data_IF_529720952782
#
_entry.id   IF_529720952782
#
_cell.length_a   1.000
_cell.length_b   1.000
_cell.length_c   1.000
_cell.angle_alpha   90.00
_cell.angle_beta   90.00
_cell.angle_gamma   90.00
#
_symmetry.space_group_name_H-M   'P 1'
#
loop_
_entity.id
_entity.type
_entity.pdbx_description
1 polymer ?
#
# COMPACT_ATOMS: atom_id res chain seq x y z
N UNK A 1 57.15 -14.17 34.24
CA UNK A 1 55.90 -13.19 33.64
C UNK A 1 55.49 -13.43 32.46
N UNK A 2 54.58 -13.92 31.94
CA UNK A 2 54.74 -14.13 30.80
C UNK A 2 53.31 -12.76 30.33
N UNK A 3 53.15 -11.94 29.56
CA UNK A 3 52.47 -11.04 29.27
C UNK A 3 51.24 -11.66 28.46
N UNK A 4 49.82 -11.38 28.97
CA UNK A 4 48.86 -11.72 27.95
C UNK A 4 48.30 -10.63 27.10
N UNK A 5 48.30 -11.52 25.33
CA UNK A 5 48.45 -11.14 24.68
C UNK A 5 46.65 -10.55 24.72
N UNK A 6 45.98 -9.19 24.78
CA UNK A 6 44.46 -9.08 24.67
C UNK A 6 44.66 -9.35 23.03
N UNK A 7 43.12 -9.71 22.70
CA UNK A 7 42.68 -10.03 21.86
C UNK A 7 42.40 -8.23 21.29
N UNK A 8 42.59 -8.48 20.01
CA UNK A 8 42.21 -7.15 19.40
C UNK A 8 41.58 -7.96 18.04
N UNK A 9 39.81 -8.11 18.74
CA UNK A 9 39.56 -8.67 17.72
C UNK A 9 39.19 -7.81 16.28
N UNK A 10 39.41 -8.48 15.10
CA UNK A 10 39.42 -7.76 13.86
C UNK A 10 38.04 -7.58 13.55
N UNK A 11 37.18 -6.11 13.72
CA UNK A 11 36.14 -5.82 13.38
C UNK A 11 36.38 -5.34 11.92
N UNK A 12 35.88 -6.55 11.25
CA UNK A 12 36.10 -6.29 9.56
C UNK A 12 35.13 -5.11 9.47
N UNK A 13 35.46 -4.09 9.34
CA UNK A 13 35.18 -2.58 8.75
C UNK A 13 35.09 -2.66 7.27
N UNK A 14 34.18 -3.29 6.72
CA UNK A 14 34.06 -3.51 4.90
C UNK A 14 34.35 -1.89 4.54
N UNK A 15 35.07 -1.77 3.85
CA UNK A 15 35.69 -0.60 3.38
C UNK A 15 34.28 0.21 2.67
N UNK A 16 33.50 1.21 3.15
CA UNK A 16 32.78 2.08 2.89
C UNK A 16 32.66 2.59 0.77
N UNK A 17 31.96 1.49 0.93
CA UNK A 17 31.18 1.09 -0.53
C UNK A 17 30.74 2.57 -1.19
N UNK A 18 31.18 3.79 -1.81
CA UNK A 18 30.22 4.78 -2.14
C UNK A 18 29.21 4.43 -2.44
N UNK A 19 27.76 5.37 -1.30
CA UNK A 19 26.52 4.82 -1.51
C UNK A 19 25.66 4.40 -0.56
N UNK A 20 26.64 3.78 0.39
CA UNK A 20 26.41 3.08 1.81
C UNK A 20 26.25 4.10 3.05
N UNK A 21 24.93 4.13 3.62
CA UNK A 21 24.71 4.64 4.63
C UNK A 21 24.22 4.03 6.27
N UNK A 22 24.85 4.33 7.11
CA UNK A 22 24.18 4.03 8.58
C UNK A 22 23.83 5.12 9.40
N UNK A 23 23.35 4.24 10.75
CA UNK A 23 22.88 5.54 11.38
C UNK A 23 21.68 6.63 11.14
N UNK A 24 21.86 7.71 11.78
CA UNK A 24 20.55 8.64 11.52
C UNK A 24 21.42 10.29 10.55
N UNK A 25 21.02 10.28 10.07
CA UNK A 25 21.63 11.63 8.38
C UNK A 25 20.31 12.20 7.71
N UNK A 26 20.74 13.69 7.62
CA UNK A 26 19.29 13.79 7.07
C UNK A 26 20.69 14.74 6.13
N UNK A 27 19.61 14.78 4.65
CA UNK A 27 20.94 15.42 3.29
C UNK A 27 19.74 16.55 2.93
N UNK A 28 19.81 17.51 2.75
CA UNK A 28 19.47 19.10 2.07
C UNK A 28 20.48 19.19 0.81
N UNK A 29 20.66 18.52 -0.06
CA UNK A 29 22.30 18.81 -0.82
C UNK A 29 21.69 17.85 -2.21
N UNK A 30 22.11 18.58 -3.50
CA UNK A 30 21.98 17.71 -4.82
C UNK A 30 23.29 16.92 -4.90
N UNK A 31 23.14 15.83 -4.93
CA UNK A 31 24.24 14.78 -5.14
C UNK A 31 23.92 13.97 -6.67
N UNK A 32 24.82 13.59 -7.03
CA UNK A 32 24.62 12.65 -8.42
C UNK A 32 26.01 11.20 -7.85
N UNK A 33 25.28 9.92 -7.22
CA UNK A 33 26.28 9.01 -7.16
C UNK A 33 26.73 8.28 -7.71
N UNK A 34 26.83 8.31 -9.35
CA UNK A 34 28.03 8.38 -10.35
C UNK A 34 27.71 7.17 -11.06
N UNK A 35 26.51 6.50 -10.64
CA UNK A 35 26.26 5.05 -10.85
C UNK A 35 25.93 3.69 -9.72
N UNK A 36 26.30 4.64 -8.52
CA UNK A 36 26.34 3.79 -7.38
C UNK A 36 24.91 3.58 -6.90
N UNK A 37 24.98 2.53 -6.33
CA UNK A 37 23.71 2.10 -5.45
C UNK A 37 23.38 3.07 -4.17
N UNK A 38 22.15 3.17 -3.67
CA UNK A 38 22.12 3.24 -2.29
C UNK A 38 21.49 2.88 -1.14
N UNK A 39 22.55 2.47 -0.75
CA UNK A 39 22.18 1.13 0.47
C UNK A 39 21.97 2.02 1.78
N UNK A 40 20.96 1.81 2.16
CA UNK A 40 20.27 2.42 3.67
C UNK A 40 20.52 1.04 4.76
N UNK A 41 21.23 1.16 5.62
CA UNK A 41 20.99 0.37 6.70
C UNK A 41 21.87 -1.33 6.27
N UNK A 42 22.95 -0.74 6.14
CA UNK A 42 23.87 -1.91 5.76
C UNK A 42 24.25 -2.96 7.19
N UNK A 43 24.45 -2.53 8.24
CA UNK A 43 24.86 -3.07 9.22
C UNK A 43 24.77 -2.81 10.54
N UNK A 44 23.71 -1.75 10.49
CA UNK A 44 23.15 -1.47 12.41
C UNK A 44 21.51 -0.68 11.76
N UNK A 45 20.47 -0.43 13.16
CA UNK A 45 19.82 0.89 13.04
C UNK A 45 19.81 1.99 12.38
N UNK A 46 19.76 2.06 11.36
CA UNK A 46 19.89 3.00 10.19
C UNK A 46 17.87 4.50 10.11
N UNK A 47 18.00 5.60 9.97
CA UNK A 47 17.19 6.11 9.66
C UNK A 47 17.62 7.38 8.19
N UNK A 48 17.39 7.10 6.87
CA UNK A 48 18.37 7.63 5.96
C UNK A 48 16.90 9.17 5.73
N UNK A 49 17.24 10.28 5.64
CA UNK A 49 16.20 11.25 5.19
C UNK A 49 17.05 12.20 4.22
N UNK A 50 16.72 12.34 2.97
CA UNK A 50 16.59 13.31 1.57
C UNK A 50 15.53 13.87 1.80
N UNK A 51 15.55 14.92 2.88
CA UNK A 51 15.01 16.22 3.00
C UNK A 51 14.34 17.15 1.90
N UNK A 52 13.61 18.26 2.18
CA UNK A 52 12.78 19.26 0.70
C UNK A 52 14.02 19.53 -0.40
N UNK A 53 14.69 19.51 0.05
CA UNK A 53 15.86 20.52 -0.87
C UNK A 53 16.83 19.61 -1.65
N UNK A 54 16.78 18.31 -1.05
CA UNK A 54 17.77 17.00 -1.59
C UNK A 54 17.49 16.73 -3.15
N UNK A 55 18.20 16.18 -4.18
CA UNK A 55 18.21 16.10 -5.03
C UNK A 55 19.20 15.09 -5.39
N UNK A 56 18.93 13.67 -5.31
CA UNK A 56 19.79 12.46 -5.64
C UNK A 56 19.82 12.23 -6.77
N UNK A 57 20.50 11.64 -7.98
CA UNK A 57 20.59 11.57 -9.28
C UNK A 57 21.32 10.54 -9.31
N UNK A 58 21.92 9.46 -10.47
CA UNK A 58 22.90 8.78 -10.96
C UNK A 58 22.63 7.47 -9.77
N UNK A 59 21.67 7.31 -9.20
CA UNK A 59 21.46 6.05 -8.80
C UNK A 59 20.95 4.75 -9.19
N UNK A 60 21.96 3.81 -9.23
CA UNK A 60 21.62 2.59 -9.78
C UNK A 60 20.71 1.46 -9.50
N UNK A 61 20.20 1.63 -8.60
CA UNK A 61 19.35 1.02 -7.63
C UNK A 61 19.47 1.39 -5.71
N UNK A 62 18.06 1.51 -5.12
CA UNK A 62 18.06 1.44 -3.30
C UNK A 62 17.80 0.31 -3.27
N UNK A 63 18.42 0.35 -1.90
CA UNK A 63 18.55 -0.97 -1.25
C UNK A 63 18.31 -0.45 0.11
N UNK A 64 17.08 -1.00 1.03
CA UNK A 64 16.95 -0.87 1.84
C UNK A 64 17.38 -2.13 3.16
N UNK A 65 17.82 -2.30 4.27
CA UNK A 65 18.65 -3.38 4.63
C UNK A 65 19.26 -4.32 3.69
N UNK A 66 20.29 -3.82 2.94
CA UNK A 66 20.98 -4.79 1.48
C UNK A 66 21.30 -6.10 2.69
N UNK A 67 21.44 -6.31 3.93
CA UNK A 67 22.77 -7.19 4.39
C UNK A 67 22.02 -8.24 5.11
N UNK A 68 22.53 -9.55 5.42
CA UNK A 68 21.46 -10.65 6.48
C UNK A 68 21.98 -9.95 7.66
N UNK A 69 21.58 -10.04 8.82
CA UNK A 69 22.35 -9.72 10.12
C UNK A 69 21.14 -10.86 11.06
N UNK A 70 21.86 -12.35 11.10
CA UNK A 70 20.93 -13.39 11.88
C UNK A 70 20.54 -13.33 13.28
N UNK A 71 21.73 -12.44 14.02
CA UNK A 71 22.19 -12.41 15.56
C UNK A 71 21.78 -11.02 15.74
N UNK A 72 21.43 -9.97 15.60
CA UNK A 72 21.17 -8.46 15.84
C UNK A 72 20.24 -7.92 14.93
N UNK A 73 18.47 -8.42 14.59
CA UNK A 73 18.00 -7.65 14.18
C UNK A 73 17.89 -6.15 14.29
N UNK A 74 17.72 -5.46 12.89
CA UNK A 74 17.89 -4.13 13.36
C UNK A 74 16.66 -3.28 12.29
N UNK A 75 16.47 -1.82 12.12
CA UNK A 75 15.42 -1.29 11.62
C UNK A 75 16.36 -0.39 10.47
N UNK A 76 15.66 -0.48 9.08
CA UNK A 76 16.92 0.71 8.61
C UNK A 76 15.38 1.50 7.32
N UNK A 77 14.97 2.75 7.57
CA UNK A 77 14.33 3.69 6.79
C UNK A 77 14.95 4.67 5.98
N UNK A 78 14.26 4.80 5.35
CA UNK A 78 15.01 6.13 4.04
C UNK A 78 13.39 6.55 4.13
N UNK A 79 13.69 7.57 4.63
CA UNK A 79 12.66 9.14 4.23
C UNK A 79 13.16 9.95 2.91
N UNK A 80 12.16 10.35 2.27
CA UNK A 80 12.17 10.74 0.91
C UNK A 80 11.08 12.43 1.07
N UNK A 81 12.08 13.61 1.37
CA UNK A 81 10.55 14.66 1.35
C UNK A 81 11.57 15.68 -0.26
N UNK A 82 12.34 14.92 -0.47
CA UNK A 82 13.21 15.81 -1.74
C UNK A 82 13.16 14.92 -3.16
N UNK A 83 13.77 14.49 -3.57
CA UNK A 83 13.86 13.83 -4.87
C UNK A 83 14.92 12.93 -5.31
N UNK A 84 14.32 11.69 -5.21
CA UNK A 84 15.42 10.46 -5.66
C UNK A 84 15.29 9.74 -7.14
N UNK A 85 16.25 10.14 -7.88
CA UNK A 85 15.78 9.86 -9.38
C UNK A 85 15.37 11.16 -10.13
N UNK A 86 15.23 10.99 -11.67
CA UNK A 86 14.51 11.42 -12.31
C UNK A 86 13.30 10.62 -13.17
N UNK A 87 12.46 11.49 -14.06
CA UNK A 87 11.94 10.66 -14.94
C UNK A 87 12.60 10.01 -15.93
N UNK A 88 13.36 11.03 -16.82
CA UNK A 88 14.32 10.49 -17.78
C UNK A 88 15.63 9.74 -17.42
N UNK A 89 15.87 10.02 -15.89
CA UNK A 89 17.01 8.73 -15.60
C UNK A 89 17.09 8.42 -14.35
N UNK A 90 15.89 7.43 -14.45
CA UNK A 90 15.05 6.87 -12.97
C UNK A 90 16.09 5.81 -12.33
N UNK A 91 15.94 5.86 -11.30
CA UNK A 91 16.27 4.91 -10.28
C UNK A 91 16.44 3.56 -10.96
N UNK A 92 17.48 2.28 -10.57
CA UNK A 92 17.41 1.23 -10.94
C UNK A 92 16.30 0.86 -9.81
N UNK A 93 15.98 -0.33 -9.16
CA UNK A 93 15.52 -0.86 -8.73
C UNK A 93 15.54 -0.57 -7.33
N UNK A 94 14.01 -0.46 -6.45
CA UNK A 94 14.30 0.05 -5.04
C UNK A 94 13.72 -1.10 -4.85
N UNK A 95 14.50 -1.92 -3.51
CA UNK A 95 14.77 -3.13 -2.92
C UNK A 95 14.69 -3.02 -1.38
N UNK A 96 12.91 -2.73 -0.73
CA UNK A 96 12.57 -2.32 0.67
C UNK A 96 12.51 -3.45 1.35
N UNK A 97 13.65 -4.30 1.93
CA UNK A 97 14.20 -5.48 2.71
C UNK A 97 14.71 -6.70 1.63
N UNK A 98 15.75 -5.72 1.32
CA UNK A 98 16.69 -7.25 0.20
C UNK A 98 17.38 -8.07 0.95
N UNK A 99 18.20 -7.84 1.98
CA UNK A 99 18.45 -8.98 2.44
C UNK A 99 17.61 -9.33 4.42
N UNK A 100 17.57 -10.18 4.31
CA UNK A 100 16.69 -11.03 5.57
C UNK A 100 16.83 -10.71 6.94
N UNK A 101 15.96 -10.71 7.82
CA UNK A 101 16.21 -10.51 9.32
C UNK A 101 16.31 -8.64 9.77
N UNK A 102 16.66 -7.95 8.93
CA UNK A 102 15.92 -6.69 9.70
C UNK A 102 14.65 -6.57 8.57
N UNK A 103 14.02 -5.30 9.55
CA UNK A 103 12.51 -4.71 9.25
C UNK A 103 13.20 -3.13 7.58
N UNK A 104 12.43 -3.12 7.21
CA UNK A 104 12.68 -2.21 6.04
C UNK A 104 11.93 -1.41 5.83
N UNK A 105 11.84 0.12 6.03
CA UNK A 105 10.98 1.13 5.91
C UNK A 105 11.19 1.89 4.35
N UNK A 106 10.21 2.48 3.59
CA UNK A 106 10.59 3.17 2.62
C UNK A 106 9.09 4.67 3.19
N UNK A 107 9.72 5.92 3.41
CA UNK A 107 8.49 7.03 3.68
C UNK A 107 8.53 8.17 2.40
N UNK A 108 7.55 8.47 1.97
CA UNK A 108 7.97 9.02 1.17
C UNK A 108 6.99 10.34 1.52
N UNK A 109 7.29 11.50 1.64
CA UNK A 109 6.71 12.25 2.85
C UNK A 109 6.39 14.01 2.17
N UNK A 110 5.78 13.93 0.98
CA UNK A 110 5.85 15.06 -0.28
C UNK A 110 7.12 14.62 -1.14
N UNK A 111 7.85 13.98 -1.37
CA UNK A 111 8.67 13.71 -1.72
C UNK A 111 8.76 12.77 -3.21
N UNK A 112 9.52 12.87 -4.27
CA UNK A 112 9.29 12.46 -5.37
C UNK A 112 10.36 10.83 -5.63
N UNK A 113 10.04 10.05 -5.61
CA UNK A 113 11.08 8.91 -6.39
C UNK A 113 10.70 8.27 -7.67
N UNK A 114 11.51 8.32 -8.39
CA UNK A 114 11.31 7.31 -9.61
C UNK A 114 12.69 6.45 -9.72
N UNK A 115 11.39 5.29 -10.01
CA UNK A 115 12.54 4.05 -10.31
C UNK A 115 12.13 2.70 -11.20
N UNK A 116 13.23 1.89 -11.56
CA UNK A 116 12.26 0.53 -12.38
C UNK A 116 11.49 -0.17 -11.49
N UNK A 117 11.47 -0.68 -10.69
CA UNK A 117 11.27 -2.31 -10.26
C UNK A 117 10.84 -1.62 -8.83
N UNK A 118 10.21 -1.58 -7.82
CA UNK A 118 9.97 -2.27 -6.43
C UNK A 118 9.89 -3.17 -6.09
N UNK A 119 10.88 -3.96 -5.19
CA UNK A 119 10.54 -5.32 -4.64
C UNK A 119 10.26 -5.19 -3.03
N UNK A 120 9.40 -6.19 -3.03
CA UNK A 120 9.35 -5.91 -1.13
C UNK A 120 9.70 -7.26 -0.50
N UNK A 121 10.19 -7.54 0.61
CA UNK A 121 10.43 -8.24 1.35
C UNK A 121 11.36 -9.62 0.43
N UNK A 122 12.16 -8.95 -0.24
CA UNK A 122 13.35 -10.24 -1.05
C UNK A 122 14.05 -11.26 0.07
N UNK A 123 14.70 -10.24 1.11
CA UNK A 123 14.95 -11.51 1.40
C UNK A 123 14.34 -11.21 3.37
N UNK A 124 13.59 -10.24 4.04
CA UNK A 124 13.00 -9.90 5.07
C UNK A 124 11.64 -10.71 5.68
N UNK A 125 11.84 -10.31 6.43
CA UNK A 125 10.24 -11.44 7.17
C UNK A 125 9.20 -9.73 7.30
N UNK A 126 9.72 -8.89 6.90
CA UNK A 126 8.93 -7.93 6.68
C UNK A 126 9.31 -6.66 6.17
N UNK A 127 8.49 -5.85 5.44
CA UNK A 127 8.59 -4.68 4.52
C UNK A 127 8.19 -3.70 4.65
N UNK A 128 7.87 -2.30 4.37
CA UNK A 128 6.99 -1.13 4.73
C UNK A 128 7.30 -0.23 3.83
N UNK A 129 5.94 0.20 2.94
CA UNK A 129 5.99 1.89 2.28
C UNK A 129 4.79 2.30 2.67
N UNK A 130 5.38 3.61 3.47
CA UNK A 130 4.22 5.07 3.64
C UNK A 130 4.33 5.66 2.49
N UNK A 131 3.17 6.26 2.58
CA UNK A 131 3.36 7.53 1.39
C UNK A 131 2.28 8.21 1.66
N UNK A 132 3.03 9.44 2.51
CA UNK A 132 1.73 10.89 2.74
C UNK A 132 1.38 12.01 2.03
N UNK A 133 2.40 12.20 1.06
CA UNK A 133 1.90 12.82 -0.35
C UNK A 133 3.14 12.76 -0.87
N UNK A 134 3.49 13.43 -2.05
CA UNK A 134 4.30 13.24 -3.43
C UNK A 134 4.03 12.24 -3.91
N UNK A 135 5.12 11.69 -4.77
CA UNK A 135 4.90 10.77 -6.04
C UNK A 135 5.81 9.29 -5.94
N UNK A 136 5.81 8.47 -6.11
CA UNK A 136 6.07 7.20 -6.85
C UNK A 136 5.98 7.30 -7.60
N UNK A 137 7.27 6.88 -8.92
CA UNK A 137 7.00 6.64 -10.17
C UNK A 137 7.73 5.48 -10.62
N UNK A 138 7.01 4.21 -10.32
CA UNK A 138 7.92 2.82 -10.86
C UNK A 138 7.68 2.56 -12.29
N UNK A 139 8.40 2.18 -13.32
CA UNK A 139 8.41 1.88 -14.18
C UNK A 139 7.82 0.43 -14.48
N UNK A 140 8.52 -0.22 -13.60
CA UNK A 140 8.57 -2.06 -13.60
C UNK A 140 6.97 -1.88 -12.47
N UNK A 141 7.42 -3.38 -12.39
CA UNK A 141 6.30 -4.13 -11.60
C UNK A 141 6.15 -3.79 -9.96
N UNK A 142 5.19 -4.13 -9.40
CA UNK A 142 5.37 -4.55 -8.32
C UNK A 142 4.97 -5.60 -7.80
N UNK A 143 5.85 -6.25 -6.84
CA UNK A 143 5.63 -7.57 -6.07
C UNK A 143 6.66 -7.69 -4.95
N UNK A 144 5.10 -8.07 -4.02
CA UNK A 144 5.49 -8.07 -2.50
C UNK A 144 4.06 -9.26 -2.03
N UNK A 145 5.02 -10.04 -1.05
CA UNK A 145 6.40 -9.77 -0.71
C UNK A 145 7.13 -11.37 -1.69
N UNK A 146 8.91 -11.21 -1.80
CA UNK A 146 9.08 -12.01 -2.62
C UNK A 146 9.85 -12.81 -1.92
N UNK A 147 9.66 -13.14 -0.90
CA UNK A 147 10.14 -14.38 0.15
C UNK A 147 9.01 -15.16 0.43
N UNK A 148 9.12 -16.46 0.71
CA UNK A 148 8.36 -17.75 1.43
C UNK A 148 7.94 -16.84 2.70
N UNK A 149 6.88 -17.01 3.56
CA UNK A 149 6.40 -16.22 4.37
C UNK A 149 6.64 -14.52 4.72
N UNK A 150 7.08 -14.12 3.83
CA UNK A 150 7.52 -12.87 3.73
C UNK A 150 6.09 -11.62 4.39
N UNK A 151 6.07 -10.73 4.54
CA UNK A 151 5.09 -9.71 5.08
C UNK A 151 5.26 -8.60 4.63
N UNK A 152 4.32 -7.74 3.76
CA UNK A 152 4.40 -6.53 3.10
C UNK A 152 3.40 -5.76 3.73
N UNK A 153 3.53 -4.30 4.11
CA UNK A 153 2.61 -3.41 4.42
C UNK A 153 2.56 -2.55 3.31
N UNK A 154 1.69 -1.74 2.71
CA UNK A 154 1.75 -0.68 1.87
C UNK A 154 0.26 0.42 2.11
N UNK A 155 0.68 1.62 2.93
CA UNK A 155 0.23 2.66 3.81
C UNK A 155 0.34 4.11 2.45
N UNK A 156 -0.78 3.99 2.01
CA UNK A 156 -1.07 5.29 1.05
C UNK A 156 -2.08 6.47 1.77
N UNK A 157 -1.81 7.51 2.39
CA UNK A 157 -2.34 8.59 2.78
C UNK A 157 -2.90 9.89 1.83
N UNK A 158 -1.44 10.04 1.30
CA UNK A 158 -1.79 10.87 0.22
C UNK A 158 -0.81 10.66 -1.01
N UNK A 159 -1.06 12.23 -2.27
CA UNK A 159 -0.32 11.84 -2.72
C UNK A 159 -0.72 10.86 -4.47
N UNK A 160 0.77 10.28 -5.14
CA UNK A 160 0.47 9.74 -6.33
C UNK A 160 1.43 8.19 -6.05
N UNK A 161 0.76 7.03 -6.70
CA UNK A 161 1.71 6.10 -7.08
C UNK A 161 1.50 5.82 -8.47
N UNK A 162 2.14 5.18 -9.07
CA UNK A 162 2.11 4.87 -10.42
C UNK A 162 3.16 3.69 -10.58
N UNK A 163 2.70 2.39 -11.18
CA UNK A 163 2.96 0.83 -10.87
C UNK A 163 3.32 0.55 -12.78
N UNK A 164 4.02 0.78 -12.94
CA UNK A 164 4.25 0.58 -14.74
C UNK A 164 4.58 2.05 -15.01
N UNK A 165 4.38 1.65 -17.00
CA UNK A 165 4.56 2.80 -17.98
C UNK A 165 3.33 2.66 -18.63
N UNK A 166 2.29 3.19 -19.50
CA UNK A 166 1.73 3.33 -20.12
C UNK A 166 2.05 2.62 -21.64
N UNK A 167 1.78 1.43 -21.64
CA UNK A 167 1.87 0.65 -22.84
C UNK A 167 3.18 -0.67 -22.46
N UNK A 168 3.98 -0.46 -21.39
CA UNK A 168 4.10 -1.21 -20.54
C UNK A 168 3.91 -2.67 -19.99
N UNK A 169 4.70 -3.44 -20.04
CA UNK A 169 4.42 -4.40 -19.42
C UNK A 169 4.91 -4.58 -18.40
N UNK A 170 3.94 -4.41 -16.91
CA UNK A 170 4.32 -4.47 -15.71
C UNK A 170 3.29 -4.68 -14.81
N UNK A 171 2.90 -6.19 -14.45
CA UNK A 171 2.26 -6.79 -13.94
C UNK A 171 2.32 -6.61 -12.16
N UNK A 172 1.52 -5.91 -11.52
CA UNK A 172 1.24 -5.96 -9.88
C UNK A 172 0.76 -7.24 -9.23
N UNK A 173 1.38 -7.34 -8.30
CA UNK A 173 1.38 -8.31 -7.45
C UNK A 173 1.05 -8.26 -6.14
N UNK A 174 0.24 -8.18 -4.88
CA UNK A 174 0.12 -8.30 -3.54
C UNK A 174 0.30 -9.95 -3.00
N UNK A 175 0.83 -10.14 -2.57
CA UNK A 175 0.96 -11.81 -1.74
C UNK A 175 1.29 -12.74 -2.52
N UNK A 176 3.10 -12.74 -3.71
CA UNK A 176 3.26 -13.41 -4.82
C UNK A 176 3.76 -14.90 -4.45
N UNK A 177 4.42 -14.83 -3.44
CA UNK A 177 5.15 -16.01 -3.11
C UNK A 177 4.26 -17.00 -1.66
N UNK A 178 4.86 -18.25 -1.02
CA UNK A 178 4.23 -18.93 -0.89
C UNK A 178 4.03 -18.93 0.94
N UNK A 179 2.93 -18.99 1.08
CA UNK A 179 2.47 -18.24 2.75
C UNK A 179 2.76 -17.01 3.15
N UNK A 180 2.82 -16.35 2.12
CA UNK A 180 3.58 -14.30 1.94
C UNK A 180 2.13 -13.99 2.31
N UNK A 181 2.40 -12.63 3.01
CA UNK A 181 0.78 -12.06 3.41
C UNK A 181 1.15 -10.27 3.16
N UNK A 182 0.41 -9.88 2.31
CA UNK A 182 0.37 -7.93 1.63
C UNK A 182 -0.72 -7.10 2.21
N UNK A 183 -0.55 -6.11 2.47
CA UNK A 183 -1.80 -5.33 3.33
C UNK A 183 -1.68 -3.71 2.50
N UNK A 184 -2.28 -3.46 1.45
CA UNK A 184 -2.21 -2.41 1.32
C UNK A 184 -3.76 -1.13 1.31
N UNK A 185 -2.87 -0.56 2.18
CA UNK A 185 -4.69 0.49 2.41
C UNK A 185 -4.12 1.94 1.62
N UNK A 186 -5.27 2.60 1.00
CA UNK A 186 -5.36 3.82 0.47
C UNK A 186 -6.21 4.51 0.87
N UNK A 187 -5.62 5.13 1.77
CA UNK A 187 -6.77 6.71 2.58
C UNK A 187 -7.00 7.88 1.91
N UNK A 188 -6.20 8.05 0.87
CA UNK A 188 -6.15 8.92 0.52
C UNK A 188 -5.10 9.32 -1.02
N UNK A 189 -5.27 9.80 -1.90
CA UNK A 189 -4.76 9.85 -3.34
C UNK A 189 -4.57 8.79 -3.86
N UNK A 190 -3.67 8.90 -4.89
CA UNK A 190 -4.23 8.21 -6.53
C UNK A 190 -3.05 6.59 -6.56
N UNK A 191 -4.02 5.64 -6.68
CA UNK A 191 -2.77 4.47 -6.90
C UNK A 191 -3.38 4.09 -8.77
N UNK A 192 -2.15 3.99 -9.60
CA UNK A 192 -2.68 3.74 -10.61
C UNK A 192 -1.46 2.15 -11.31
N UNK A 193 -2.29 1.27 -11.73
CA UNK A 193 -1.71 0.05 -11.93
C UNK A 193 -2.06 0.58 -13.63
N UNK A 194 -0.54 0.67 -14.38
CA UNK A 194 -1.03 0.90 -15.54
C UNK A 194 -0.92 -0.81 -16.35
N UNK A 195 -0.77 -1.81 -15.66
CA UNK A 195 -0.95 -2.89 -16.57
C UNK A 195 -2.07 -3.94 -15.36
N UNK A 196 -1.64 -5.17 -14.25
CA UNK A 196 -2.80 -5.34 -13.69
C UNK A 196 -2.00 -5.49 -12.38
N UNK A 197 -2.71 -5.84 -11.79
CA UNK A 197 -3.19 -6.42 -10.25
C UNK A 197 -3.71 -7.38 -9.55
N UNK A 198 -2.61 -7.89 -8.90
CA UNK A 198 -3.12 -9.35 -8.92
C UNK A 198 -3.25 -9.26 -7.40
N UNK A 199 -4.70 -10.20 -6.29
CA UNK A 199 -3.90 -10.22 -5.05
C UNK A 199 -4.03 -11.45 -4.81
N UNK A 200 -3.35 -11.97 -4.18
CA UNK A 200 -3.10 -13.64 -3.56
C UNK A 200 -2.26 -14.56 -4.76
N UNK A 201 -1.55 -14.20 -5.24
CA UNK A 201 -1.21 -14.84 -6.30
C UNK A 201 -0.52 -16.06 -5.92
N UNK A 202 0.31 -16.18 -5.11
CA UNK A 202 1.05 -16.92 -4.60
C UNK A 202 0.10 -18.18 -3.78
N UNK A 203 1.05 -19.70 -3.31
CA UNK A 203 0.01 -20.49 -2.93
C UNK A 203 -0.37 -20.08 -1.26
N UNK A 204 -1.35 -20.06 -0.98
CA UNK A 204 -1.76 -20.00 0.54
C UNK A 204 -1.37 -18.45 0.73
N UNK A 205 -1.13 -17.60 0.05
CA UNK A 205 -0.57 -16.51 0.13
C UNK A 205 -1.83 -15.80 0.87
N UNK A 206 -2.24 -14.61 1.22
CA UNK A 206 -3.00 -13.82 1.70
C UNK A 206 -2.63 -12.24 0.84
N UNK A 207 -3.87 -11.35 0.57
CA UNK A 207 -3.72 -10.04 0.27
C UNK A 207 -4.57 -9.29 0.74
N UNK A 208 -4.38 -8.41 1.67
CA UNK A 208 -5.91 -7.05 1.62
C UNK A 208 -5.75 -6.12 0.80
N UNK A 209 -6.46 -5.30 0.16
CA UNK A 209 -6.03 -4.28 -0.32
C UNK A 209 -7.74 -3.50 0.45
N UNK A 210 -7.30 -2.21 0.78
CA UNK A 210 -8.45 -1.13 1.49
C UNK A 210 -8.37 0.03 0.89
N UNK A 211 -9.75 0.22 0.93
CA UNK A 211 -9.80 1.72 0.33
C UNK A 211 -10.44 2.41 1.36
N UNK A 212 -10.08 3.41 1.69
CA UNK A 212 -10.75 4.38 2.90
C UNK A 212 -11.13 5.85 2.08
N UNK A 213 -12.81 5.84 2.34
CA UNK A 213 -13.33 6.75 2.10
C UNK A 213 -13.75 7.42 0.39
N UNK A 214 -13.80 8.47 0.22
CA UNK A 214 -13.98 9.79 -0.79
C UNK A 214 -12.51 9.86 -1.76
N UNK A 215 -11.45 10.00 -0.86
CA UNK A 215 -10.11 10.45 -1.18
C UNK A 215 -9.18 9.71 -1.94
N UNK A 216 -9.60 8.09 -1.38
CA UNK A 216 -9.03 7.04 -1.97
C UNK A 216 -9.45 6.63 -3.34
N UNK A 217 -8.25 6.72 -4.60
CA UNK A 217 -8.14 6.30 -6.17
C UNK A 217 -7.42 5.05 -6.18
N UNK A 218 -7.92 4.23 -6.94
CA UNK A 218 -7.79 3.30 -7.50
C UNK A 218 -7.89 2.49 -9.08
N UNK A 219 -6.69 2.74 -9.79
CA UNK A 219 -7.44 2.45 -11.24
C UNK A 219 -6.16 1.27 -11.58
N UNK A 220 -6.80 -0.01 -12.22
CA UNK A 220 -6.13 -0.92 -12.74
C UNK A 220 -6.44 -0.92 -14.24
N UNK A 221 -5.30 -0.51 -15.10
CA UNK A 221 -5.59 0.03 -16.99
C UNK A 221 -6.16 -1.37 -17.25
N UNK A 222 -5.85 -2.08 -16.96
CA UNK A 222 -5.84 -4.01 -17.77
C UNK A 222 -6.90 -4.75 -17.42
N UNK A 223 -6.68 -5.26 -15.78
CA UNK A 223 -7.43 -6.33 -15.48
C UNK A 223 -7.02 -6.08 -14.00
N UNK A 224 -8.30 -6.19 -13.33
CA UNK A 224 -8.10 -6.59 -11.33
C UNK A 224 -8.59 -7.78 -11.26
N UNK A 225 -7.54 -8.74 -10.49
CA UNK A 225 -7.32 -10.05 -9.72
C UNK A 225 -7.65 -10.79 -8.64
N UNK A 226 -8.24 -11.13 -8.47
CA UNK A 226 -8.79 -11.48 -6.88
C UNK A 226 -8.71 -13.23 -7.25
N UNK A 227 -7.83 -13.72 -6.39
CA UNK A 227 -7.34 -15.10 -6.18
C UNK A 227 -7.96 -15.77 -4.63
N UNK A 228 -7.52 -17.09 -4.49
CA UNK A 228 -8.10 -17.07 -3.23
C UNK A 228 -6.81 -16.90 -1.96
N UNK A 229 -7.66 -16.19 -0.76
CA UNK A 229 -6.73 -15.71 0.24
C UNK A 229 -6.76 -13.64 0.22
N UNK A 230 -7.78 -13.70 -0.47
CA UNK A 230 -7.31 -12.20 -1.41
C UNK A 230 -8.77 -11.64 -0.49
N UNK A 231 -8.85 -10.28 0.36
CA UNK A 231 -9.55 -9.54 0.70
C UNK A 231 -9.39 -7.94 0.40
N UNK A 232 -10.76 -7.68 -0.35
CA UNK A 232 -10.58 -6.28 -0.89
C UNK A 232 -11.44 -5.49 0.66
N UNK A 233 -11.36 -4.53 1.54
CA UNK A 233 -11.86 -3.42 2.07
C UNK A 233 -12.39 -2.34 1.58
N UNK A 234 -13.47 -2.27 1.83
CA UNK A 234 -14.29 -0.64 1.59
C UNK A 234 -14.84 0.07 2.76
N UNK A 235 -14.26 1.26 3.11
CA UNK A 235 -14.37 1.96 4.06
C UNK A 235 -15.11 2.78 4.32
N UNK A 236 -16.17 2.99 4.33
CA UNK A 236 -16.78 3.98 4.04
C UNK A 236 -16.80 5.47 5.07
N UNK A 237 -16.57 6.88 4.02
CA UNK A 237 -16.41 7.81 5.17
C UNK A 237 -17.82 8.37 5.25
N UNK A 238 -17.53 10.05 5.72
CA UNK A 238 -18.53 10.91 5.78
C UNK A 238 -18.42 12.01 4.40
N UNK A 239 -17.55 11.90 3.58
CA UNK A 239 -17.57 12.60 1.68
C UNK A 239 -18.70 12.08 1.28
N UNK A 240 -19.55 12.90 0.05
CA UNK A 240 -20.22 13.22 -0.78
C UNK A 240 -20.44 11.43 -1.56
N UNK A 241 -19.14 11.25 -1.98
CA UNK A 241 -19.29 10.11 -2.69
C UNK A 241 -19.08 8.66 -1.53
N UNK A 242 -19.25 8.78 -0.21
CA UNK A 242 -18.20 7.57 0.66
C UNK A 242 -17.35 6.90 0.40
N UNK A 243 -17.53 6.52 -0.69
CA UNK A 243 -16.38 5.64 -1.29
C UNK A 243 -15.69 5.79 -3.05
N UNK A 244 -14.47 5.47 -3.75
CA UNK A 244 -15.13 5.49 -5.08
C UNK A 244 -14.39 4.03 -5.42
N UNK A 245 -15.62 3.37 -6.33
CA UNK A 245 -14.68 2.13 -6.84
C UNK A 245 -13.60 2.31 -7.81
N UNK A 246 -13.19 1.06 -7.28
CA UNK A 246 -11.87 0.56 -8.31
C UNK A 246 -12.57 0.43 -10.08
N UNK A 247 -11.95 1.09 -11.19
CA UNK A 247 -12.17 0.88 -12.14
C UNK A 247 -10.95 0.27 -13.16
N UNK A 248 -11.57 -0.53 -13.95
CA UNK A 248 -10.56 -1.74 -14.74
C UNK A 248 -11.43 -1.93 -16.07
N UNK A 249 -10.14 -2.52 -17.19
CA UNK A 249 -11.12 -3.30 -18.32
C UNK A 249 -11.67 -4.42 -18.07
N UNK A 250 -11.32 -5.19 -16.81
CA UNK A 250 -11.08 -6.88 -17.26
C UNK A 250 -10.98 -6.87 -15.18
N UNK A 251 -12.20 -7.99 -15.26
CA UNK A 251 -12.09 -8.67 -14.14
C UNK A 251 -11.71 -10.11 -13.63
N UNK A 252 -10.87 -10.58 -13.08
CA UNK A 252 -11.30 -12.14 -12.78
C UNK A 252 -11.18 -12.13 -11.36
N UNK A 253 -12.67 -12.75 -11.12
CA UNK A 253 -12.95 -12.87 -9.54
C UNK A 253 -12.63 -14.24 -8.76
N UNK A 254 -11.59 -14.58 -9.09
CA UNK A 254 -11.61 -16.07 -9.02
C UNK A 254 -12.45 -17.23 -7.65
N UNK A 255 -11.69 -15.91 -6.47
CA UNK A 255 -12.51 -16.27 -5.19
C UNK A 255 -11.63 -15.28 -4.40
N UNK A 256 -12.75 -14.92 -3.43
CA UNK A 256 -12.07 -13.80 -2.55
C UNK A 256 -13.14 -12.78 -1.51
N UNK A 257 -13.01 -12.30 -0.65
CA UNK A 257 -13.86 -11.51 0.27
C UNK A 257 -13.67 -10.47 0.42
N UNK A 258 -14.87 -9.47 -0.17
CA UNK A 258 -15.46 -8.10 0.21
C UNK A 258 -15.98 -7.95 2.19
N UNK A 259 -15.11 -6.98 2.35
CA UNK A 259 -15.18 -6.60 3.52
C UNK A 259 -15.63 -5.01 3.14
N UNK A 260 -16.62 -4.89 4.21
CA UNK A 260 -17.30 -3.28 4.46
C UNK A 260 -17.28 -2.84 5.55
N UNK A 261 -17.38 -1.73 5.90
CA UNK A 261 -16.78 -1.10 6.80
C UNK A 261 -16.91 0.68 6.87
N UNK A 262 -16.64 1.37 7.76
CA UNK A 262 -16.79 2.83 7.99
C UNK A 262 -15.36 3.42 8.49
N UNK A 263 -14.75 3.72 8.09
CA UNK A 263 -13.55 4.59 8.52
C UNK A 263 -13.99 4.67 10.11
N UNK A 264 -12.96 5.06 10.51
CA UNK A 264 -12.94 5.04 11.98
C UNK A 264 -12.91 6.76 12.30
N UNK A 265 -14.21 6.67 12.90
CA UNK A 265 -15.18 7.99 13.25
C UNK A 265 -15.58 8.69 12.40
N UNK A 266 -16.11 8.12 11.07
CA UNK A 266 -17.02 8.16 10.45
C UNK A 266 -18.51 8.53 11.44
N UNK A 267 -18.93 9.81 11.04
CA UNK A 267 -20.70 9.75 11.66
C UNK A 267 -21.91 9.42 10.85
N UNK A 268 -21.69 9.66 9.29
CA UNK A 268 -22.94 8.92 9.09
C UNK A 268 -22.81 7.47 8.28
N UNK A 269 -23.94 7.57 8.13
CA UNK A 269 -24.21 5.95 7.67
C UNK A 269 -25.66 5.53 6.64
N UNK A 270 -25.39 4.93 5.81
CA UNK A 270 -26.17 4.74 5.11
C UNK A 270 -27.74 4.60 5.36
N UNK A 271 -28.41 4.88 4.60
CA UNK A 271 -30.13 4.40 4.89
C UNK A 271 -30.20 2.64 3.90
N UNK A 272 -31.01 2.07 4.37
CA UNK A 272 -31.54 0.46 4.18
C UNK A 272 -31.95 0.90 2.38
N UNK A 273 -31.07 -0.13 1.38
CA UNK A 273 -31.65 0.13 0.20
C UNK A 273 -30.05 0.93 -0.74
N UNK A 274 -29.59 1.13 0.01
CA UNK A 274 -28.48 2.45 -0.71
C UNK A 274 -27.49 1.42 -0.86
N UNK A 275 -27.32 2.06 -1.81
CA UNK A 275 -25.98 0.64 -2.81
C UNK A 275 -24.75 1.80 -3.39
N UNK A 276 -23.69 1.26 -3.12
CA UNK A 276 -22.10 1.94 -3.21
C UNK A 276 -21.38 1.20 -4.55
N UNK A 277 -20.93 1.82 -5.32
CA UNK A 277 -20.13 0.83 -6.19
C UNK A 277 -18.62 1.03 -5.76
N UNK A 278 -18.25 -0.59 -6.08
CA UNK A 278 -16.82 -1.14 -5.13
C UNK A 278 -16.07 -1.58 -6.25
N UNK A 279 -16.75 -1.70 -7.75
CA UNK A 279 -15.71 -2.55 -8.72
C UNK A 279 -16.25 -2.36 -9.89
N UNK A 280 -16.33 -1.14 -10.64
CA UNK A 280 -16.43 -1.12 -12.42
C UNK A 280 -15.84 -1.52 -13.69
N UNK A 281 -16.07 -2.84 -13.89
CA UNK A 281 -15.85 -3.19 -15.19
C UNK A 281 -15.95 -2.54 -16.27
N UNK A 282 -15.04 -1.83 -17.05
CA UNK A 282 -15.37 -0.89 -18.59
C UNK A 282 -15.61 -1.71 -19.42
N UNK A 283 -15.16 -2.85 -19.65
CA UNK A 283 -14.70 -4.10 -20.80
C UNK A 283 -16.33 -4.86 -21.29
N UNK A 284 -16.79 -4.68 -20.34
CA UNK A 284 -18.34 -5.46 -20.03
C UNK A 284 -18.72 -6.01 -19.05
N UNK A 285 -19.53 -7.30 -18.52
CA UNK A 285 -20.63 -7.52 -17.41
C UNK A 285 -19.72 -8.34 -16.16
N UNK A 286 -19.95 -7.74 -15.09
CA UNK A 286 -19.15 -8.60 -13.98
C UNK A 286 -19.68 -10.21 -13.45
N UNK A 287 -19.30 -10.96 -13.05
CA UNK A 287 -19.28 -12.34 -12.73
C UNK A 287 -18.76 -12.28 -11.20
N UNK A 288 -19.69 -11.84 -10.03
CA UNK A 288 -19.67 -12.04 -8.40
C UNK A 288 -19.87 -13.56 -8.17
N UNK A 289 -19.65 -14.64 -8.56
CA UNK A 289 -20.41 -15.43 -8.18
C UNK A 289 -19.36 -16.66 -7.24
N UNK A 290 -17.93 -15.94 -7.30
CA UNK A 290 -17.06 -16.55 -6.40
C UNK A 290 -16.74 -15.56 -5.49
N UNK A 291 -17.28 -14.63 -5.05
CA UNK A 291 -16.86 -12.98 -3.71
C UNK A 291 -17.75 -14.31 -2.97
N UNK A 292 -17.39 -13.58 -1.29
CA UNK A 292 -18.01 -13.53 -0.19
C UNK A 292 -18.24 -12.54 0.43
N UNK A 293 -19.07 -11.83 1.03
CA UNK A 293 -18.78 -11.43 2.47
C UNK A 293 -18.35 -11.70 3.45
N UNK A 294 -17.46 -10.58 4.15
CA UNK A 294 -16.71 -10.48 5.33
C UNK A 294 -17.92 -11.75 6.62
N UNK A 295 -17.71 -12.04 7.29
CA UNK A 295 -18.54 -12.84 8.34
C UNK A 295 -18.96 -12.05 9.16
N UNK A 296 -18.75 -10.46 9.46
CA UNK A 296 -19.24 -9.72 9.90
C UNK A 296 -20.29 -8.64 9.68
N UNK A 297 -19.57 -8.71 7.88
CA UNK A 297 -21.12 -7.99 7.02
C UNK A 297 -22.12 -8.85 6.82
N UNK A 298 -22.43 -10.31 6.96
CA UNK A 298 -23.74 -10.96 6.62
C UNK A 298 -24.88 -10.73 7.30
N UNK A 299 -25.63 -10.25 6.56
CA UNK A 299 -27.18 -9.48 7.38
C UNK A 299 -26.89 -7.68 7.12
N UNK A 300 -25.64 -7.14 7.21
CA UNK A 300 -25.88 -6.15 7.07
C UNK A 300 -25.61 -5.63 5.95
N UNK A 301 -24.89 -6.19 4.61
CA UNK A 301 -24.79 -6.05 3.32
C UNK A 301 -25.24 -7.16 2.77
N UNK A 302 -25.21 -6.55 1.37
CA UNK A 302 -25.66 -7.38 0.02
C UNK A 302 -24.35 -6.81 -1.16
N UNK A 303 -24.15 -8.32 -1.75
CA UNK A 303 -23.18 -7.88 -2.88
C UNK A 303 -24.58 -8.26 -3.75
N UNK A 304 -24.18 -7.29 -4.92
CA UNK A 304 -25.13 -7.22 -6.22
C UNK A 304 -24.23 -7.11 -7.35
N UNK A 305 -24.78 -7.13 -8.49
CA UNK A 305 -24.30 -6.16 -9.81
C UNK A 305 -25.28 -5.12 -10.22
N UNK A 306 -25.12 -3.95 -10.45
CA UNK A 306 -25.94 -3.23 -11.37
C UNK A 306 -27.03 -3.39 -12.27
N UNK A 307 -27.54 -2.98 -12.84
CA UNK A 307 -28.17 -2.90 -14.01
C UNK A 307 -28.13 -3.48 -15.08
N UNK A 308 -26.69 -3.00 -15.47
CA UNK A 308 -25.62 -2.64 -16.95
C UNK A 308 -24.93 -3.52 -16.51
N UNK A 309 -24.96 -4.73 -15.44
CA UNK A 309 -24.03 -5.63 -15.41
C UNK A 309 -22.92 -5.83 -15.38
N UNK A 310 -22.05 -4.60 -15.16
CA UNK A 310 -21.23 -3.55 -15.01
C UNK A 310 -20.61 -3.71 -13.84
N UNK A 311 -20.77 -3.45 -12.98
CA UNK A 311 -20.33 -2.85 -11.85
C UNK A 311 -21.12 -4.02 -10.13
N UNK A 312 -20.07 -4.13 -9.68
CA UNK A 312 -19.96 -4.49 -8.33
C UNK A 312 -20.14 -3.47 -7.03
N UNK A 313 -21.23 -3.91 -6.59
CA UNK A 313 -22.13 -3.08 -5.78
C UNK A 313 -22.15 -3.47 -4.01
N UNK A 314 -22.28 -2.88 -3.52
CA UNK A 314 -22.87 -3.53 -2.13
C UNK A 314 -23.76 -2.80 -1.56
N UNK A 315 -24.74 -3.34 -1.35
CA UNK A 315 -26.01 -2.71 -0.55
C UNK A 315 -26.21 -2.31 0.70
N UNK A 316 -26.77 -1.84 1.45
CA UNK A 316 -26.66 -1.73 3.10
C UNK A 316 -28.23 -2.19 3.34
N UNK A 317 -28.20 -3.02 4.42
CA UNK A 317 -29.32 -4.28 4.74
C UNK A 317 -30.57 -3.65 5.90
N UNK A 318 -29.24 -3.07 6.92
CA UNK A 318 -30.04 -2.42 8.26
C UNK A 318 -30.89 -1.44 8.07
N UNK A 319 -32.48 -1.36 8.55
CA UNK A 319 -33.28 -0.14 8.68
C UNK A 319 -32.40 1.03 9.20
N UNK A 320 -32.33 2.05 9.15
CA UNK A 320 -32.22 3.44 10.44
C UNK A 320 -32.76 2.94 11.68
N UNK A 321 -31.58 3.12 12.52
CA UNK A 321 -32.00 2.77 14.01
C UNK A 321 -33.27 3.96 14.34
N UNK A 322 -34.50 3.22 14.74
CA UNK A 322 -35.43 4.19 15.34
C UNK A 322 -35.14 5.22 15.85
N UNK A 323 -34.41 5.26 16.38
CA UNK A 323 -33.96 6.28 17.62
C UNK A 323 -33.75 7.50 17.03
N UNK A 324 -33.18 8.01 15.89
CA UNK A 324 -33.34 8.78 15.14
C UNK A 324 -34.16 10.15 14.74
N UNK A 325 -35.60 8.88 14.40
CA UNK A 325 -36.48 9.22 13.97
C UNK A 325 -37.57 9.96 15.61
N UNK A 326 -37.47 8.92 16.24
CA UNK A 326 -38.05 9.44 17.50
C UNK A 326 -37.70 10.58 18.39
N UNK A 327 -35.94 10.58 18.04
CA UNK A 327 -35.46 11.98 18.49
C UNK A 327 -36.23 13.61 18.07
N UNK A 328 -35.84 12.95 16.42
CA UNK A 328 -37.00 14.40 16.05
C UNK A 328 -38.54 14.57 16.51
N UNK A 329 -38.95 13.39 16.53
CA UNK A 329 -40.44 13.67 16.79
C UNK A 329 -40.16 14.04 18.48
N UNK A 330 -39.36 13.53 19.64
CA UNK A 330 -39.50 14.03 20.37
C UNK A 330 -38.96 15.76 20.38
N UNK A 331 -38.51 15.73 19.78
CA UNK A 331 -38.10 17.52 19.61
C UNK A 331 -39.18 18.08 19.26
N UNK A 332 -39.84 17.65 18.03
CA UNK A 332 -41.42 18.55 17.47
C UNK A 332 -42.02 18.45 18.70
N UNK A 333 -42.08 17.31 19.12
CA UNK A 333 -43.18 17.57 20.68
C UNK A 333 -43.27 18.40 21.52
N UNK A 334 -41.91 18.75 22.08
CA UNK A 334 -40.69 19.61 22.93
C UNK A 334 -41.79 21.03 22.71
N UNK A 335 -41.23 21.36 21.17
CA UNK A 335 -41.39 22.66 20.86
C UNK A 335 -42.76 23.22 20.34
N UNK A 336 -43.75 22.48 19.89
CA UNK A 336 -45.14 22.40 20.39
C UNK A 336 -46.34 22.32 21.67
N UNK A 337 -45.09 21.77 22.50
CA UNK A 337 -45.54 21.83 23.38
C UNK A 337 -45.27 23.15 24.27
N UNK A 338 -44.03 23.60 24.30
CA UNK A 338 -43.83 25.04 24.34
C UNK A 338 -44.34 26.53 23.76
N UNK A 339 -45.36 25.97 22.92
CA UNK A 339 -46.03 27.15 22.30
C UNK A 339 -47.62 26.97 22.61
N UNK A 340 -48.09 26.26 23.63
CA UNK A 340 -49.36 26.44 24.16
C UNK A 340 -49.51 26.66 25.56
#
# INVERSE_FOLDING_TARGET
>A
MKPVAAMIGALLVAAATAGAFDGVQTFNDVRDLGGQPLNVGAASETDITLGPDAVWTGVTAVDIAPAWSPTDPFHARLTVQGSLGAAAGRTGDVSIGRAGNPSAELLIDGGSVYCGTVHFARGTGAASLTMTGGLLDAAGYLNGPQANGGRVTILQEGGTINWGTSGGWAPATLGTKADSAATYTIAGGTSTFYHHLTLAGGANATARLELQGSDAFLEARTRFIMDSGSTVAFLLDDGAAHINPIITPLTYLNAGVIDMGFVDGAAWRPGAGEAFDLITKTGGGIDISALALAADDAGTWQLQVNDAGDTLQAVYLVPEPATLSLLSLGLAALATRRKR
#
